data_IF_529529131704
#
_entry.id   IF_529529131704
#
_cell.length_a   1.000
_cell.length_b   1.000
_cell.length_c   1.000
_cell.angle_alpha   90.00
_cell.angle_beta   90.00
_cell.angle_gamma   90.00
#
_symmetry.space_group_name_H-M   'P 1'
#
loop_
_entity.id
_entity.type
_entity.pdbx_description
1 polymer ?
#
# COMPACT_ATOMS: atom_id res chain seq x y z
N UNK A 1 -3.49 4.29 -8.28
CA UNK A 1 -2.94 5.12 -7.23
C UNK A 1 -1.20 5.21 -7.05
N UNK A 2 -1.16 6.69 -7.40
CA UNK A 2 0.45 6.60 -7.53
C UNK A 2 1.39 6.49 -5.88
N UNK A 3 1.86 5.65 -6.37
CA UNK A 3 2.89 5.08 -4.92
C UNK A 3 4.00 4.36 -5.90
N UNK A 4 5.26 4.21 -5.07
CA UNK A 4 6.14 3.69 -5.17
C UNK A 4 6.59 2.90 -4.47
N UNK A 5 6.65 1.78 -4.88
CA UNK A 5 7.44 0.51 -3.85
C UNK A 5 9.18 0.74 -4.16
N UNK A 6 9.44 0.77 -2.74
CA UNK A 6 10.96 1.42 -2.50
C UNK A 6 12.02 0.29 -2.24
N UNK A 7 11.24 -0.38 -1.32
CA UNK A 7 11.72 -1.66 -0.60
C UNK A 7 10.67 -3.05 -0.59
N UNK A 8 10.78 -4.19 -0.82
CA UNK A 8 10.10 -5.53 -0.29
C UNK A 8 11.10 -6.18 0.50
N UNK A 9 10.56 -7.03 1.98
CA UNK A 9 11.29 -8.18 1.99
C UNK A 9 10.84 -9.31 2.78
N UNK A 10 11.01 -10.36 3.15
CA UNK A 10 10.09 -10.94 4.02
C UNK A 10 10.89 -10.67 5.63
N UNK A 11 10.10 -10.63 6.92
CA UNK A 11 10.67 -10.94 7.95
C UNK A 11 10.70 -12.78 8.64
N UNK A 12 11.36 -12.80 9.12
CA UNK A 12 11.51 -14.09 10.18
C UNK A 12 10.40 -15.12 10.18
N UNK A 13 9.60 -14.17 10.83
CA UNK A 13 8.12 -14.96 10.91
C UNK A 13 7.43 -15.33 9.58
N UNK A 14 7.93 -15.26 8.37
CA UNK A 14 6.96 -15.48 7.23
C UNK A 14 6.25 -13.69 6.43
N UNK A 15 6.10 -12.73 7.43
CA UNK A 15 5.55 -11.27 7.11
C UNK A 15 6.18 -10.90 6.20
N UNK A 16 5.31 -10.23 4.82
CA UNK A 16 6.01 -9.49 3.99
C UNK A 16 5.97 -7.96 4.33
N UNK A 17 7.20 -6.92 4.56
CA UNK A 17 7.03 -6.41 4.45
C UNK A 17 7.04 -5.18 3.24
N UNK A 18 6.59 -4.05 2.81
CA UNK A 18 6.29 -3.50 1.97
C UNK A 18 6.84 -2.18 2.07
N UNK A 19 7.70 -1.24 1.92
CA UNK A 19 7.86 0.17 1.79
C UNK A 19 7.30 0.79 0.49
N UNK A 20 6.75 1.81 0.68
CA UNK A 20 5.93 2.27 -0.31
C UNK A 20 6.09 3.80 0.15
N UNK A 21 6.34 4.43 -1.07
CA UNK A 21 6.32 6.38 -1.05
C UNK A 21 5.07 6.47 -1.72
N UNK A 22 4.51 7.47 -1.28
CA UNK A 22 3.10 7.95 -2.16
C UNK A 22 3.06 9.35 -1.90
N UNK A 23 2.49 9.73 -2.95
CA UNK A 23 1.95 11.41 -3.18
C UNK A 23 1.18 11.83 -2.00
N UNK A 24 1.25 12.82 -1.14
CA UNK A 24 0.66 13.11 -0.03
C UNK A 24 -0.79 12.89 -0.09
N UNK A 25 -1.16 13.72 -1.19
CA UNK A 25 -2.38 13.55 -1.25
C UNK A 25 -3.21 12.40 -1.19
N UNK A 26 -2.98 11.47 -1.61
CA UNK A 26 -3.53 9.37 -1.83
C UNK A 26 -3.11 8.68 -0.42
N UNK A 27 -2.27 9.31 0.42
CA UNK A 27 -1.62 8.89 1.71
C UNK A 27 -3.01 8.49 2.35
N UNK A 28 -4.18 9.41 2.34
CA UNK A 28 -5.22 8.79 3.73
C UNK A 28 -5.97 8.15 2.21
N UNK A 29 -5.96 8.04 0.93
CA UNK A 29 -6.96 7.02 0.46
C UNK A 29 -6.57 5.70 0.94
N UNK A 30 -5.15 5.65 0.65
CA UNK A 30 -4.31 4.25 0.20
C UNK A 30 -4.45 3.43 1.97
N UNK A 31 -4.50 4.63 2.94
CA UNK A 31 -4.71 3.96 4.54
C UNK A 31 -6.16 3.38 4.54
N UNK A 32 -7.44 4.82 3.95
CA UNK A 32 -8.58 4.18 4.30
C UNK A 32 -9.13 2.49 3.37
N UNK A 33 -8.23 2.59 2.21
CA UNK A 33 -8.19 1.41 1.76
C UNK A 33 -7.25 0.46 2.23
N UNK A 34 -6.61 0.01 3.08
CA UNK A 34 -5.74 -0.77 3.84
C UNK A 34 -6.75 -1.27 4.83
N UNK A 35 -7.26 0.18 6.06
CA UNK A 35 -7.82 -0.57 6.62
C UNK A 35 -9.30 -2.02 6.48
N UNK A 36 -9.68 -1.28 5.27
CA UNK A 36 -10.63 -2.42 4.75
C UNK A 36 -9.92 -3.63 4.72
N UNK A 37 -8.74 -3.97 4.96
CA UNK A 37 -7.97 -5.46 4.62
C UNK A 37 -7.46 -5.77 6.24
N UNK A 38 -8.38 -4.88 7.39
CA UNK A 38 -7.96 -5.72 8.59
C UNK A 38 -7.47 -7.25 9.05
N UNK A 39 -6.26 -7.80 9.57
CA UNK A 39 -6.12 -9.02 9.62
C UNK A 39 -5.57 -9.57 8.39
N UNK A 40 -5.12 -8.84 7.33
CA UNK A 40 -4.75 -8.97 5.97
C UNK A 40 -3.49 -8.29 6.14
N UNK A 41 -3.21 -7.07 6.34
CA UNK A 41 -2.02 -6.09 6.47
C UNK A 41 -1.98 -5.71 7.78
N UNK A 42 -1.17 -4.97 8.19
CA UNK A 42 -0.70 -4.07 9.44
C UNK A 42 -0.35 -2.66 8.67
N UNK A 43 -0.37 -1.36 8.62
CA UNK A 43 0.43 -0.23 8.27
C UNK A 43 0.57 0.91 9.19
N UNK A 44 1.64 1.40 8.78
CA UNK A 44 1.69 2.80 9.84
C UNK A 44 2.93 4.13 8.61
N UNK A 45 2.98 4.91 9.36
CA UNK A 45 3.55 6.01 8.56
C UNK A 45 5.15 6.11 9.15
N UNK A 46 5.69 6.35 8.51
CA UNK A 46 7.37 6.35 9.25
C UNK A 46 7.60 8.39 9.58
N UNK A 47 7.56 8.58 10.85
CA UNK A 47 7.47 9.99 10.77
C UNK A 47 8.47 10.77 10.39
N UNK A 48 9.60 10.31 9.91
CA UNK A 48 10.65 11.01 9.67
C UNK A 48 10.95 11.10 7.94
N UNK A 49 10.75 10.30 7.32
CA UNK A 49 10.52 10.04 6.17
C UNK A 49 9.38 10.57 4.78
N UNK A 50 9.14 11.89 4.86
CA UNK A 50 8.17 12.19 3.80
C UNK A 50 7.37 11.27 3.03
N UNK A 51 5.92 10.93 3.45
CA UNK A 51 5.11 10.30 2.84
C UNK A 51 5.83 8.52 2.31
N UNK A 52 6.59 8.09 3.59
CA UNK A 52 6.98 6.47 3.89
C UNK A 52 6.02 5.67 4.46
N UNK A 53 4.92 4.73 3.76
CA UNK A 53 3.85 4.03 4.38
C UNK A 53 5.03 2.76 4.37
N UNK A 54 5.24 2.04 6.01
CA UNK A 54 5.20 0.54 5.93
C UNK A 54 4.05 0.13 5.93
N UNK A 55 3.98 -1.42 5.35
CA UNK A 55 3.10 -2.01 5.02
C UNK A 55 3.76 -3.57 5.57
N UNK A 56 2.93 -4.88 6.43
CA UNK A 56 3.49 -5.37 6.89
C UNK A 56 2.26 -6.35 6.21
N UNK A 57 2.34 -7.61 5.83
CA UNK A 57 1.84 -8.31 5.19
C UNK A 57 1.35 -9.37 5.83
N UNK A 58 0.09 -10.33 6.22
CA UNK A 58 0.19 -11.65 7.23
C UNK A 58 1.02 -12.68 6.03
N UNK A 59 2.26 -13.64 6.39
CA UNK A 59 1.90 -14.88 5.32
C UNK A 59 0.97 -15.62 4.98
N UNK A 60 0.23 -15.70 5.14
CA UNK A 60 -1.01 -15.95 4.71
C UNK A 60 -1.88 -15.23 3.38
N UNK A 61 -1.74 -14.31 3.63
CA UNK A 61 -2.00 -12.97 2.77
C UNK A 61 -1.26 -12.63 1.88
N UNK A 62 0.00 -12.93 1.48
CA UNK A 62 1.12 -11.94 0.92
C UNK A 62 0.65 -12.62 -0.85
N UNK A 63 -0.11 -13.49 -1.33
CA UNK A 63 -0.45 -13.59 -2.26
C UNK A 63 -1.39 -13.06 -3.34
N UNK A 64 -2.53 -12.97 -2.62
CA UNK A 64 -3.62 -11.95 -2.69
C UNK A 64 -3.44 -10.46 -2.56
N UNK A 65 -2.58 -10.06 -0.93
CA UNK A 65 -2.13 -8.86 -0.89
C UNK A 65 -1.68 -8.16 -2.50
N UNK A 66 -0.70 -9.08 -2.88
CA UNK A 66 0.01 -8.85 -4.11
C UNK A 66 -0.87 -8.44 -5.53
N UNK A 67 -1.80 -9.32 -5.62
CA UNK A 67 -2.83 -8.73 -6.25
C UNK A 67 -3.54 -7.71 -6.19
N UNK A 68 -3.83 -7.33 -5.16
CA UNK A 68 -4.22 -6.03 -4.87
C UNK A 68 -3.44 -5.08 -4.90
N UNK A 69 -2.68 -5.08 -4.53
CA UNK A 69 -1.37 -3.82 -4.86
C UNK A 69 -1.00 -3.57 -6.02
N UNK A 70 -0.93 -4.51 -7.13
CA UNK A 70 -0.85 -4.72 -8.65
C UNK A 70 -2.48 -3.56 -8.88
N UNK A 71 -3.62 -4.12 -8.30
CA UNK A 71 -4.60 -3.18 -8.82
C UNK A 71 -4.69 -2.07 -8.51
N UNK A 72 -4.15 -1.43 -7.67
CA UNK A 72 -4.41 -0.42 -7.00
C UNK A 72 -3.02 0.39 -7.36
N UNK A 73 -1.84 -0.47 -8.04
CA UNK A 73 -1.10 0.68 -8.72
C UNK A 73 -1.41 0.93 -10.51
N UNK A 74 -2.60 0.18 -11.27
CA UNK A 74 -3.23 -0.09 -12.60
C UNK A 74 -3.90 1.04 -12.21
N UNK A 75 -4.87 1.00 -11.44
CA UNK A 75 -6.03 2.43 -11.60
C UNK A 75 -5.66 3.41 -10.90
N UNK A 76 -4.84 4.05 -11.48
CA UNK A 76 -5.36 6.00 -11.37
C UNK A 76 -6.60 5.97 -10.81
N UNK A 77 -6.67 6.68 -9.54
CA UNK A 77 -8.01 7.29 -9.15
C UNK A 77 -8.00 8.31 -9.50
N UNK A 78 -7.63 9.14 -9.87
CA UNK A 78 -7.03 10.69 -9.92
C UNK A 78 -7.44 10.76 -11.75
N UNK A 79 -7.53 9.75 -12.58
CA UNK A 79 -8.21 9.92 -14.00
C UNK A 79 -9.01 10.99 -13.87
N UNK A 80 -9.14 12.53 -14.53
CA UNK A 80 -10.23 13.28 -14.35
C UNK A 80 -11.08 12.58 -15.19
N UNK A 81 -12.67 12.50 -14.63
CA UNK A 81 -13.78 12.31 -14.81
C UNK A 81 -13.97 13.33 -16.38
N UNK A 82 -13.64 13.30 -17.10
CA UNK A 82 -13.56 13.40 -18.61
C UNK A 82 -15.45 13.82 -18.85
N UNK A 83 -16.18 14.66 -18.29
CA UNK A 83 -17.38 14.50 -18.44
C UNK A 83 -17.72 14.98 -19.91
N UNK A 84 -18.15 14.01 -20.36
CA UNK A 84 -18.58 14.22 -22.36
C UNK A 84 -19.85 14.65 -21.40
#
# INVERSE_FOLDING_TARGET
>A
MNFKIKKEYFLEDGTKRIMVRIISEELLYLGYFLESFEGWCNYTTIKDKNNLLQIDVSSDFVKDFSKLFIFLESHDLYSPISAN
#
